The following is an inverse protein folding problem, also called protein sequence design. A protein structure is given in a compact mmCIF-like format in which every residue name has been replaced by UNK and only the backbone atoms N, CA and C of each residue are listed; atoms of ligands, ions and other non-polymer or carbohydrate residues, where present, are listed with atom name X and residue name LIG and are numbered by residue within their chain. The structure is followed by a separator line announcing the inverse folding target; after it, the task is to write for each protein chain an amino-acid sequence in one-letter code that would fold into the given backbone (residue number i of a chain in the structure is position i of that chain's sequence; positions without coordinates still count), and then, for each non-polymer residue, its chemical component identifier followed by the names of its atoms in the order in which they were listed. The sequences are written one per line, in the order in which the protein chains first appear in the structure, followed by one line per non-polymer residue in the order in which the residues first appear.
data_IF_557660860801
#
_entry.id   IF_557660860801
#
_cell.length_a   1.000
_cell.length_b   1.000
_cell.length_c   1.000
_cell.angle_alpha   90.00
_cell.angle_beta   90.00
_cell.angle_gamma   90.00
#
_symmetry.space_group_name_H-M   'P 1'
#
loop_
_entity.id
_entity.type
_entity.pdbx_description
1 polymer ?
#
# COMPACT_ATOMS: atom_id res chain seq x y z
N UNK A 1 7.97 -24.15 -23.23
CA UNK A 1 9.22 -24.08 -22.22
C UNK A 1 9.34 -22.94 -21.11
N UNK A 2 9.49 -23.59 -19.54
CA UNK A 2 9.66 -22.36 -18.48
C UNK A 2 10.41 -22.01 -18.22
N UNK A 3 10.34 -20.50 -18.53
CA UNK A 3 11.40 -19.29 -18.38
C UNK A 3 11.73 -19.02 -16.96
N UNK A 4 12.93 -19.59 -16.82
CA UNK A 4 13.35 -19.95 -15.17
C UNK A 4 14.24 -18.52 -14.26
N UNK A 5 14.41 -17.15 -14.32
CA UNK A 5 14.61 -16.25 -13.64
C UNK A 5 15.70 -16.64 -12.09
N UNK A 6 16.19 -16.12 -12.54
CA UNK A 6 17.05 -16.10 -10.85
C UNK A 6 18.07 -14.57 -11.09
N UNK A 7 17.91 -13.89 -9.84
CA UNK A 7 18.33 -12.69 -9.37
C UNK A 7 18.80 -12.52 -8.28
N UNK A 8 20.16 -13.00 -7.96
CA UNK A 8 20.89 -12.52 -6.62
C UNK A 8 20.90 -10.91 -6.08
N UNK A 9 20.71 -10.48 -5.14
CA UNK A 9 20.20 -9.21 -4.72
C UNK A 9 21.61 -9.06 -3.83
N UNK A 10 22.53 -8.21 -3.55
CA UNK A 10 23.09 -7.60 -1.98
C UNK A 10 22.61 -6.57 -1.78
N UNK A 11 22.30 -6.11 -0.20
CA UNK A 11 21.70 -4.96 -0.14
C UNK A 11 23.31 -4.64 1.23
N UNK A 12 23.86 -3.67 1.10
CA UNK A 12 24.60 -2.97 2.23
C UNK A 12 23.67 -1.90 3.20
N UNK A 13 23.30 -2.10 4.09
CA UNK A 13 23.09 -1.42 5.28
C UNK A 13 23.77 -0.54 5.72
N UNK A 14 23.31 0.57 5.97
CA UNK A 14 24.18 2.07 6.45
C UNK A 14 25.18 1.82 7.71
N UNK A 15 24.65 0.74 8.29
CA UNK A 15 25.51 0.18 9.49
C UNK A 15 26.91 -0.74 8.93
N UNK A 16 26.85 -1.04 8.19
CA UNK A 16 28.19 -2.25 7.35
C UNK A 16 27.28 -4.12 7.62
N UNK A 17 26.19 -3.72 7.90
CA UNK A 17 25.31 -4.58 7.77
C UNK A 17 25.30 -5.10 6.35
N UNK A 18 25.67 -6.09 5.86
CA UNK A 18 25.60 -6.67 4.76
C UNK A 18 23.97 -7.89 4.59
N UNK A 19 22.71 -7.69 3.57
CA UNK A 19 22.14 -8.57 3.63
C UNK A 19 22.30 -9.08 2.19
N UNK A 20 22.13 -10.41 1.79
CA UNK A 20 22.25 -11.02 0.72
C UNK A 20 20.90 -11.66 0.52
N UNK A 21 19.89 -11.89 -0.80
CA UNK A 21 18.98 -12.60 -1.03
C UNK A 21 18.76 -13.10 -2.69
N UNK A 22 18.58 -14.19 -2.98
CA UNK A 22 17.96 -15.31 -4.23
C UNK A 22 16.29 -15.20 -4.70
N UNK A 23 16.30 -14.46 -5.21
CA UNK A 23 14.61 -14.21 -6.23
C UNK A 23 14.97 -15.29 -7.11
N UNK A 24 14.24 -15.96 -7.39
CA UNK A 24 13.74 -17.12 -8.57
C UNK A 24 12.62 -17.04 -9.10
N UNK A 25 12.36 -16.95 -10.61
CA UNK A 25 11.01 -16.60 -10.87
C UNK A 25 10.62 -17.65 -12.14
N UNK A 26 9.55 -18.03 -12.14
CA UNK A 26 9.51 -19.23 -13.05
C UNK A 26 7.85 -18.97 -13.44
N UNK A 27 7.66 -19.10 -14.70
CA UNK A 27 6.19 -19.02 -15.03
C UNK A 27 5.75 -21.12 -14.94
N UNK A 28 4.81 -21.45 -14.86
CA UNK A 28 3.84 -22.68 -14.53
C UNK A 28 1.75 -22.35 -15.10
N UNK A 29 2.35 -22.56 -16.31
CA UNK A 29 0.85 -22.23 -17.05
C UNK A 29 0.26 -20.68 -17.02
N UNK A 30 -0.36 -20.13 -16.46
CA UNK A 30 -1.03 -18.58 -16.21
C UNK A 30 -0.45 -17.85 -14.85
N UNK A 31 0.48 -19.10 -14.20
CA UNK A 31 0.94 -18.64 -12.70
C UNK A 31 2.72 -17.87 -13.22
N UNK A 32 2.71 -16.80 -12.53
CA UNK A 32 3.97 -16.37 -12.54
C UNK A 32 4.39 -16.93 -10.60
N UNK A 33 5.42 -17.81 -10.65
CA UNK A 33 5.48 -17.82 -8.87
C UNK A 33 7.28 -17.52 -9.21
N UNK A 34 7.61 -16.48 -7.66
CA UNK A 34 8.44 -15.48 -6.96
C UNK A 34 8.83 -16.32 -6.02
N UNK A 35 10.07 -16.94 -5.27
CA UNK A 35 10.89 -17.41 -4.46
C UNK A 35 11.87 -16.50 -4.33
N UNK A 36 11.52 -16.30 -2.68
CA UNK A 36 12.47 -15.60 -2.18
C UNK A 36 13.13 -16.15 -1.38
N UNK A 37 14.73 -15.86 -0.74
CA UNK A 37 15.49 -16.72 0.22
C UNK A 37 16.36 -15.83 0.42
N UNK A 38 16.53 -15.08 1.94
CA UNK A 38 17.60 -14.44 2.12
C UNK A 38 18.59 -14.83 3.05
N UNK A 39 19.88 -14.11 2.98
CA UNK A 39 20.55 -15.03 3.60
C UNK A 39 20.32 -15.54 5.13
N UNK A 40 19.49 -14.68 5.91
CA UNK A 40 18.33 -15.20 7.19
C UNK A 40 18.12 -16.21 7.07
N UNK A 41 17.80 -17.25 6.33
CA UNK A 41 17.65 -18.16 5.89
C UNK A 41 18.53 -19.46 6.61
N UNK A 42 20.36 -18.87 6.52
CA UNK A 42 20.85 -19.57 6.74
C UNK A 42 21.35 -19.26 8.02
N UNK A 43 21.20 -19.95 8.94
CA UNK A 43 22.35 -19.35 10.54
C UNK A 43 23.09 -20.43 11.10
N UNK A 44 24.01 -19.81 11.07
CA UNK A 44 24.90 -21.01 11.84
C UNK A 44 25.21 -22.61 11.07
N UNK A 45 25.21 -22.48 9.51
CA UNK A 45 24.96 -23.48 8.72
C UNK A 45 24.48 -24.25 8.79
N UNK A 46 22.75 -24.49 9.99
CA UNK A 46 21.33 -24.30 9.39
C UNK A 46 20.24 -23.65 9.28
N UNK A 47 19.70 -24.47 7.71
CA UNK A 47 18.65 -23.69 7.27
C UNK A 47 17.33 -23.42 8.31
N UNK A 48 17.06 -22.84 8.12
CA UNK A 48 15.61 -21.70 8.83
C UNK A 48 14.43 -21.27 7.68
N UNK A 49 13.25 -21.28 8.22
CA UNK A 49 12.50 -20.36 6.95
C UNK A 49 12.68 -19.56 6.90
N UNK A 50 13.46 -18.12 8.01
CA UNK A 50 13.16 -16.91 8.32
C UNK A 50 13.75 -16.29 6.81
N UNK A 51 13.56 -15.45 6.68
CA UNK A 51 13.62 -14.55 5.03
C UNK A 51 13.18 -15.33 3.83
N UNK A 52 12.63 -16.80 4.10
CA UNK A 52 12.26 -17.09 2.82
C UNK A 52 10.43 -16.68 2.19
N UNK A 53 10.37 -16.41 1.58
CA UNK A 53 8.56 -15.92 1.11
C UNK A 53 8.82 -16.37 -0.24
N UNK A 54 7.36 -17.17 -0.76
CA UNK A 54 6.45 -17.39 -1.79
C UNK A 54 5.54 -16.43 -2.52
N UNK A 55 5.61 -16.53 -3.05
CA UNK A 55 4.37 -15.29 -4.00
C UNK A 55 4.11 -16.20 -5.54
N UNK A 56 2.87 -16.29 -5.96
CA UNK A 56 1.93 -16.82 -6.77
C UNK A 56 1.06 -15.22 -7.27
N UNK A 57 1.40 -15.18 -9.00
CA UNK A 57 0.13 -14.08 -9.24
C UNK A 57 -0.10 -14.99 -10.82
N UNK A 58 -1.39 -14.65 -11.47
CA UNK A 58 -1.99 -15.88 -12.38
C UNK A 58 -1.96 -14.53 -13.58
N UNK A 59 -1.65 -13.40 -13.17
CA UNK A 59 -2.41 -12.24 -14.46
C UNK A 59 -3.88 -11.89 -14.31
N UNK A 60 -4.10 -12.93 -13.92
CA UNK A 60 -6.02 -12.72 -14.34
C UNK A 60 -6.38 -12.39 -12.68
N UNK A 61 -5.79 -11.79 -12.29
CA UNK A 61 -5.96 -11.01 -11.30
C UNK A 61 -5.96 -11.96 -9.46
N UNK A 62 -5.68 -13.18 -8.96
CA UNK A 62 -5.05 -13.88 -8.26
C UNK A 62 -3.80 -13.19 -8.40
N UNK A 63 -3.41 -13.18 -6.49
CA UNK A 63 -2.25 -12.71 -6.03
C UNK A 63 -2.16 -14.12 -4.96
N UNK A 64 -1.07 -14.77 -4.66
CA UNK A 64 -1.24 -15.20 -3.21
C UNK A 64 0.69 -14.70 -3.12
N UNK A 65 0.30 -14.73 -1.37
CA UNK A 65 1.73 -14.38 -1.30
C UNK A 65 1.53 -15.27 0.72
N UNK A 66 3.03 -15.52 0.56
CA UNK A 66 3.51 -16.71 1.89
C UNK A 66 4.30 -16.41 2.52
N UNK A 67 4.92 -15.40 3.70
CA UNK A 67 5.96 -15.92 4.42
C UNK A 67 6.25 -17.09 5.13
N UNK A 68 7.26 -17.71 4.98
CA UNK A 68 6.68 -19.35 5.63
C UNK A 68 7.95 -19.15 6.86
N UNK A 69 8.18 -18.34 7.56
CA UNK A 69 8.76 -18.47 9.02
C UNK A 69 8.07 -17.84 9.65
N UNK A 70 6.63 -17.02 9.27
CA UNK A 70 5.45 -16.26 10.22
C UNK A 70 4.56 -16.93 9.80
N UNK A 71 4.03 -17.78 8.68
CA UNK A 71 3.40 -19.00 8.38
C UNK A 71 2.27 -17.87 7.90
N UNK A 72 2.24 -16.65 7.49
CA UNK A 72 0.99 -15.77 7.26
C UNK A 72 1.04 -15.63 5.70
N UNK A 73 -0.19 -16.56 5.33
CA UNK A 73 -0.50 -16.54 4.05
C UNK A 73 -1.68 -15.27 3.60
N UNK A 74 -1.17 -14.37 2.31
CA UNK A 74 -1.75 -13.60 2.03
C UNK A 74 -2.58 -13.67 0.56
N UNK A 75 -4.28 -13.82 0.47
CA UNK A 75 -4.95 -14.01 -0.93
C UNK A 75 -5.24 -12.19 -1.07
N UNK A 76 -4.80 -12.32 -2.12
CA UNK A 76 -5.56 -10.96 -3.12
C UNK A 76 -6.27 -11.09 -4.50
N UNK A 77 -7.18 -11.05 -4.47
CA UNK A 77 -7.87 -10.81 -5.30
C UNK A 77 -8.70 -9.86 -6.35
N UNK A 78 -8.27 -9.98 -7.74
CA UNK A 78 -9.15 -8.18 -8.51
C UNK A 78 -9.75 -8.60 -9.68
N UNK A 79 -10.81 -8.32 -9.57
CA UNK A 79 -12.55 -8.88 -10.59
C UNK A 79 -12.99 -7.71 -10.60
N UNK A 80 -14.11 -8.22 -12.02
CA UNK A 80 -14.85 -6.94 -12.10
C UNK A 80 -16.22 -7.98 -12.14
N UNK A 81 -17.27 -6.92 -11.51
CA UNK A 81 -18.91 -7.19 -11.42
C UNK A 81 -19.50 -6.22 -12.35
N UNK A 82 -20.22 -6.49 -13.06
CA UNK A 82 -21.62 -5.55 -13.33
C UNK A 82 -22.52 -5.09 -12.54
N UNK A 83 -22.84 -3.93 -12.23
CA UNK A 83 -23.98 -3.44 -11.09
C UNK A 83 -24.62 -2.42 -11.73
N UNK A 84 -25.83 -2.72 -12.40
CA UNK A 84 -26.76 -1.60 -12.87
C UNK A 84 -26.30 -0.87 -14.14
N UNK A 85 -25.31 -2.23 -14.84
CA UNK A 85 -24.78 -1.39 -16.11
C UNK A 85 -23.76 -0.53 -15.28
N UNK A 86 -23.01 -0.61 -14.75
CA UNK A 86 -21.86 -0.45 -14.54
C UNK A 86 -21.14 -1.47 -13.83
N UNK A 87 -19.30 -1.37 -14.75
CA UNK A 87 -18.51 -2.20 -14.40
C UNK A 87 -18.27 -1.92 -12.92
N UNK A 88 -18.27 -2.34 -12.36
CA UNK A 88 -17.27 -2.01 -10.95
C UNK A 88 -16.05 -2.59 -10.49
N UNK A 89 -14.96 -2.47 -10.00
CA UNK A 89 -13.53 -3.25 -9.67
C UNK A 89 -14.08 -3.68 -8.18
N UNK A 90 -13.52 -4.92 -8.34
CA UNK A 90 -13.58 -5.64 -7.03
C UNK A 90 -11.91 -5.84 -6.58
N UNK A 91 -11.30 -5.55 -5.52
CA UNK A 91 -10.28 -5.79 -5.09
C UNK A 91 -10.48 -6.42 -3.36
N UNK A 92 -10.22 -7.76 -3.35
CA UNK A 92 -10.36 -8.50 -1.72
C UNK A 92 -9.06 -8.76 -1.71
N UNK A 93 -8.53 -8.68 -0.34
CA UNK A 93 -7.91 -9.01 0.38
C UNK A 93 -7.64 -9.63 1.94
N UNK A 94 -7.03 -10.47 2.10
CA UNK A 94 -7.19 -11.46 3.35
C UNK A 94 -6.19 -12.01 3.51
N UNK A 95 -5.50 -11.30 4.81
CA UNK A 95 -4.16 -11.79 5.89
C UNK A 95 -4.49 -12.70 6.80
N UNK A 96 -4.42 -14.24 6.62
CA UNK A 96 -5.20 -15.57 6.84
C UNK A 96 -4.94 -15.68 8.33
N UNK A 97 -3.93 -15.45 8.69
CA UNK A 97 -3.36 -15.78 9.98
C UNK A 97 -3.61 -14.75 10.75
N UNK A 98 -3.66 -13.72 10.52
CA UNK A 98 -4.20 -12.36 11.32
C UNK A 98 -5.94 -12.09 11.57
N UNK A 99 -6.86 -12.90 10.67
CA UNK A 99 -7.70 -12.80 10.12
C UNK A 99 -8.31 -11.30 9.58
N UNK A 100 -7.56 -10.71 9.10
CA UNK A 100 -7.55 -9.32 8.36
C UNK A 100 -8.00 -9.26 6.73
N UNK A 101 -9.34 -8.88 6.82
CA UNK A 101 -9.45 -8.82 5.52
C UNK A 101 -9.90 -7.37 4.87
N UNK A 102 -10.16 -7.13 4.20
CA UNK A 102 -10.20 -5.62 3.24
C UNK A 102 -10.57 -6.00 1.76
N UNK A 103 -11.68 -5.54 1.35
CA UNK A 103 -12.89 -5.37 0.00
C UNK A 103 -12.85 -4.30 -0.40
N UNK A 104 -12.16 -3.67 -1.03
CA UNK A 104 -12.66 -2.20 -1.68
C UNK A 104 -12.68 -2.28 -3.63
N UNK A 105 -14.45 -1.48 -3.77
CA UNK A 105 -14.94 -1.49 -4.90
C UNK A 105 -14.56 0.14 -5.26
N UNK A 106 -14.21 -0.04 -6.74
CA UNK A 106 -13.94 1.01 -7.61
C UNK A 106 -15.06 1.18 -8.72
N UNK A 107 -15.24 2.05 -8.97
CA UNK A 107 -15.93 2.07 -9.92
C UNK A 107 -15.94 3.89 -10.97
N UNK A 108 -15.05 3.51 -12.12
CA UNK A 108 -14.78 4.92 -12.82
C UNK A 108 -16.56 5.45 -13.71
N UNK A 109 -16.57 6.77 -12.60
CA UNK A 109 -17.97 7.31 -13.32
C UNK A 109 -17.61 8.30 -14.42
N UNK A 110 -16.49 9.18 -14.77
CA UNK A 110 -16.14 9.64 -16.04
C UNK A 110 -14.39 9.64 -15.46
N UNK A 111 -14.01 10.36 -16.99
CA UNK A 111 -12.45 9.92 -16.98
C UNK A 111 -11.64 10.84 -16.14
N UNK A 112 -12.44 11.35 -15.19
CA UNK A 112 -11.58 12.36 -14.07
C UNK A 112 -12.14 11.86 -12.55
N UNK A 113 -13.15 11.13 -12.74
CA UNK A 113 -14.25 10.76 -11.55
C UNK A 113 -13.82 9.39 -11.25
N UNK A 114 -13.74 8.97 -9.90
CA UNK A 114 -13.74 7.52 -9.64
C UNK A 114 -14.83 7.47 -8.02
N UNK A 115 -15.44 6.25 -7.61
CA UNK A 115 -16.24 6.61 -7.08
C UNK A 115 -15.62 4.98 -6.14
N UNK A 116 -15.09 4.75 -4.85
CA UNK A 116 -15.03 4.05 -4.34
C UNK A 116 -15.72 3.58 -2.75
N UNK A 117 -15.98 2.45 -2.86
CA UNK A 117 -15.94 1.87 -1.42
C UNK A 117 -15.12 0.95 -0.92
N UNK A 118 -14.76 1.27 0.26
CA UNK A 118 -13.67 0.21 1.36
C UNK A 118 -15.09 -0.15 2.34
N UNK A 119 -14.82 -1.42 2.87
CA UNK A 119 -15.13 -2.31 3.84
C UNK A 119 -14.23 -3.41 4.61
N UNK A 120 -14.25 -2.75 5.60
CA UNK A 120 -13.37 -3.17 6.56
C UNK A 120 -13.67 -4.92 7.51
N UNK A 121 -13.73 -5.57 6.84
CA UNK A 121 -13.82 -6.89 7.27
C UNK A 121 -13.45 -7.63 8.12
N UNK A 122 -12.76 -7.11 9.00
CA UNK A 122 -12.10 -7.71 10.55
C UNK A 122 -12.78 -7.81 11.41
N UNK A 123 -13.36 -9.04 11.70
CA UNK A 123 -14.24 -9.51 12.48
C UNK A 123 -15.38 -9.79 12.04
N UNK A 124 -15.42 -9.87 11.01
CA UNK A 124 -17.09 -10.09 10.06
C UNK A 124 -17.91 -10.85 10.89
N UNK A 125 -19.04 -10.30 11.07
CA UNK A 125 -20.18 -11.13 11.74
C UNK A 125 -21.39 -10.94 10.56
N UNK A 126 -21.42 -9.81 9.51
CA UNK A 126 -22.07 -9.94 8.57
C UNK A 126 -22.14 -8.63 7.90
N UNK A 127 -23.00 -8.16 7.00
CA UNK A 127 -22.74 -6.70 6.32
C UNK A 127 -23.12 -5.45 7.29
N UNK A 128 -22.37 -4.80 7.85
CA UNK A 128 -23.24 -3.29 8.51
C UNK A 128 -22.42 -2.11 7.91
N UNK A 129 -22.91 -1.27 7.81
CA UNK A 129 -22.64 -0.01 7.28
C UNK A 129 -21.33 0.83 8.21
N UNK A 130 -21.26 0.48 9.17
CA UNK A 130 -20.31 0.65 10.27
C UNK A 130 -18.92 0.72 9.47
N UNK A 131 -18.83 -0.58 8.77
CA UNK A 131 -17.29 -0.76 8.20
C UNK A 131 -17.17 -0.24 7.19
N UNK A 132 -17.91 0.44 6.58
CA UNK A 132 -17.77 1.10 5.36
C UNK A 132 -17.17 2.61 5.42
N UNK A 133 -16.51 2.80 4.55
CA UNK A 133 -15.69 3.81 4.08
C UNK A 133 -16.30 4.36 2.37
N UNK A 134 -16.52 5.13 2.54
CA UNK A 134 -16.61 5.37 1.19
C UNK A 134 -15.70 6.82 0.61
N UNK A 135 -15.25 7.25 -0.47
CA UNK A 135 -14.29 7.59 -1.09
C UNK A 135 -14.89 7.72 -2.76
N UNK A 136 -14.31 9.49 -2.59
CA UNK A 136 -14.38 9.80 -4.10
C UNK A 136 -13.17 10.35 -4.66
N UNK A 137 -12.96 10.40 -5.78
CA UNK A 137 -11.66 11.05 -6.22
C UNK A 137 -11.88 11.50 -7.62
N UNK A 138 -11.11 12.77 -7.67
CA UNK A 138 -11.78 13.84 -8.50
C UNK A 138 -9.89 13.99 -9.05
N UNK A 139 -9.83 14.03 -10.21
CA UNK A 139 -8.38 14.28 -10.98
C UNK A 139 -8.72 15.42 -11.93
N UNK A 140 -7.77 16.47 -12.11
CA UNK A 140 -7.81 17.50 -12.72
C UNK A 140 -6.11 17.99 -13.42
N UNK A 141 -5.50 17.27 -14.07
CA UNK A 141 -4.07 17.22 -14.45
C UNK A 141 -3.79 16.86 -13.07
N UNK A 142 -2.65 17.47 -13.00
CA UNK A 142 -1.47 17.06 -11.94
C UNK A 142 -2.44 16.97 -10.75
N UNK A 143 -3.84 17.59 -10.17
CA UNK A 143 -4.13 17.80 -9.31
C UNK A 143 -5.58 16.66 -8.83
N UNK A 144 -5.28 15.99 -7.35
CA UNK A 144 -5.90 14.88 -7.19
C UNK A 144 -6.68 15.54 -5.82
N UNK A 145 -7.85 15.50 -5.48
CA UNK A 145 -8.70 15.65 -4.57
C UNK A 145 -9.38 14.40 -4.15
N UNK A 146 -9.65 13.87 -2.60
CA UNK A 146 -9.81 12.31 -2.33
C UNK A 146 -10.37 12.85 -1.06
N UNK A 147 -12.22 13.32 -1.00
CA UNK A 147 -12.73 13.53 0.19
C UNK A 147 -13.26 11.96 0.35
N UNK A 148 -13.02 11.44 1.92
CA UNK A 148 -13.92 10.46 2.02
C UNK A 148 -14.29 10.46 3.65
N UNK A 149 -15.70 9.84 3.62
CA UNK A 149 -16.68 9.44 5.13
C UNK A 149 -16.55 7.83 4.93
N UNK A 150 -16.16 8.18 6.55
CA UNK A 150 -15.95 6.76 7.21
C UNK A 150 -17.51 6.70 7.98
N UNK A 151 -18.78 5.58 7.65
CA UNK A 151 -19.76 5.50 8.03
C UNK A 151 -20.01 5.01 9.66
N UNK A 152 -18.70 4.24 10.01
CA UNK A 152 -19.19 4.04 11.50
C UNK A 152 -18.35 4.97 12.78
N UNK A 153 -17.42 5.75 12.12
CA UNK A 153 -16.65 6.86 13.04
C UNK A 153 -17.91 8.08 12.68
N UNK A 154 -18.34 8.12 11.67
CA UNK A 154 -19.37 9.44 11.09
C UNK A 154 -18.59 10.80 10.80
N UNK A 155 -17.15 10.51 10.45
CA UNK A 155 -15.78 11.17 10.45
C UNK A 155 -16.11 11.60 9.00
N UNK A 156 -15.13 12.76 8.42
CA UNK A 156 -14.56 13.55 6.98
C UNK A 156 -13.16 13.20 7.10
N UNK A 157 -12.71 12.81 6.16
CA UNK A 157 -11.34 13.51 6.10
C UNK A 157 -11.44 13.49 4.50
N UNK A 158 -10.43 14.48 4.08
CA UNK A 158 -9.80 14.94 2.31
C UNK A 158 -8.31 14.63 2.34
N UNK A 159 -7.81 14.13 1.36
CA UNK A 159 -6.76 14.06 0.86
C UNK A 159 -6.64 15.14 -0.91
N UNK A 160 -5.70 16.32 -0.51
CA UNK A 160 -5.57 16.72 -1.59
C UNK A 160 -3.90 16.29 -2.14
N UNK A 161 -3.65 15.93 -3.93
CA UNK A 161 -2.47 15.54 -3.90
C UNK A 161 -2.22 16.87 -5.30
N UNK A 162 -1.11 17.36 -5.21
CA UNK A 162 -0.60 17.94 -6.38
C UNK A 162 0.80 18.01 -6.91
N UNK A 163 0.98 16.92 -8.05
CA UNK A 163 2.76 16.77 -8.63
C UNK A 163 2.91 18.14 -9.23
N UNK A 164 4.01 18.47 -8.84
CA UNK A 164 4.48 19.89 -9.28
C UNK A 164 5.19 19.50 -10.66
N UNK A 165 6.18 18.31 -10.47
CA UNK A 165 6.49 17.91 -11.77
C UNK A 165 6.42 15.98 -11.49
N UNK A 166 7.48 15.38 -12.07
CA UNK A 166 7.59 14.19 -12.18
C UNK A 166 8.60 13.69 -10.81
N UNK A 167 9.33 14.65 -10.28
CA UNK A 167 9.89 14.01 -9.17
C UNK A 167 9.38 15.08 -7.96
N UNK A 168 8.60 15.80 -8.02
CA UNK A 168 8.15 16.89 -6.66
C UNK A 168 6.59 16.66 -6.75
N UNK A 169 6.14 16.53 -5.44
CA UNK A 169 4.67 16.02 -5.12
C UNK A 169 4.22 16.79 -3.38
N UNK A 170 3.21 17.34 -3.80
CA UNK A 170 2.67 17.73 -2.09
C UNK A 170 1.62 17.23 -1.68
N UNK A 171 1.22 16.66 -0.77
CA UNK A 171 -0.47 16.17 -0.29
C UNK A 171 -0.08 16.56 1.21
N UNK A 172 -1.30 17.41 0.63
CA UNK A 172 -2.07 17.66 2.29
C UNK A 172 -3.67 16.64 2.29
N UNK A 173 -3.64 16.36 3.90
CA UNK A 173 -4.64 15.18 4.07
C UNK A 173 -5.25 16.26 5.62
N UNK A 174 -6.46 15.83 5.53
CA UNK A 174 -7.50 16.72 7.24
C UNK A 174 -7.98 15.46 7.25
N UNK A 175 -8.55 15.36 8.65
CA UNK A 175 -8.66 14.18 9.20
C UNK A 175 -9.69 14.77 10.29
N UNK A 176 -10.53 14.61 10.07
CA UNK A 176 -11.90 15.11 11.23
C UNK A 176 -11.95 14.22 12.21
N UNK A 177 -11.87 12.66 12.09
CA UNK A 177 -12.18 12.14 12.93
C UNK A 177 -11.28 11.67 14.03
N UNK A 178 -9.81 11.89 13.54
CA UNK A 178 -8.75 12.32 14.31
C UNK A 178 -8.48 13.65 14.87
N UNK A 179 -9.29 14.88 14.28
CA UNK A 179 -8.22 15.95 13.94
C UNK A 179 -7.01 16.51 13.86
N UNK A 180 -6.14 15.34 12.96
CA UNK A 180 -5.03 15.61 12.14
C UNK A 180 -4.77 16.71 10.92
N UNK A 181 -4.43 17.82 10.96
CA UNK A 181 -3.77 18.01 9.92
C UNK A 181 -2.72 17.70 9.46
N UNK A 182 -2.00 17.21 7.78
CA UNK A 182 -1.04 16.98 7.50
C UNK A 182 -0.71 17.47 6.30
N UNK A 183 0.57 18.39 6.11
CA UNK A 183 0.81 18.48 4.72
C UNK A 183 2.26 18.14 4.32
N UNK A 184 2.68 16.90 3.47
CA UNK A 184 3.52 16.71 3.04
C UNK A 184 3.91 16.61 2.09
N UNK A 185 5.36 17.64 1.43
CA UNK A 185 6.02 17.48 0.30
C UNK A 185 7.48 16.40 0.01
N UNK A 186 7.27 15.77 -1.28
CA UNK A 186 8.60 14.66 -1.27
C UNK A 186 8.88 15.18 -2.52
N UNK A 187 10.46 15.14 -2.57
CA UNK A 187 11.05 15.02 -4.43
C UNK A 187 11.70 13.93 -4.34
N UNK A 188 11.54 13.70 -5.64
CA UNK A 188 12.21 12.29 -5.62
C UNK A 188 13.14 12.86 -6.68
N UNK A 189 14.88 12.36 -5.78
CA UNK A 189 16.01 12.74 -6.42
C UNK A 189 16.32 11.69 -6.39
N UNK A 190 17.83 11.67 -8.15
CA UNK A 190 18.91 11.02 -8.42
C UNK A 190 19.24 9.85 -6.91
N UNK A 191 19.84 11.14 -6.02
CA UNK A 191 20.48 10.27 -5.23
C UNK A 191 19.32 9.78 -3.92
N UNK A 192 18.49 9.64 -3.97
CA UNK A 192 17.13 9.60 -3.24
C UNK A 192 16.21 10.45 -2.89
N UNK A 193 15.43 10.33 -2.06
CA UNK A 193 14.00 10.97 -1.92
C UNK A 193 14.19 12.41 -0.50
N UNK A 194 13.79 13.26 -0.80
CA UNK A 194 13.62 14.18 0.33
C UNK A 194 12.45 14.44 0.61
N UNK A 195 11.67 13.93 2.13
CA UNK A 195 10.19 14.15 2.04
C UNK A 195 10.23 14.96 3.54
N UNK A 196 9.81 16.20 3.42
CA UNK A 196 9.19 16.92 4.66
C UNK A 196 7.71 16.99 5.06
N UNK A 197 7.52 17.10 5.93
CA UNK A 197 5.75 16.57 6.79
C UNK A 197 5.81 17.84 7.78
N UNK A 198 4.85 18.79 7.64
CA UNK A 198 3.94 19.22 8.77
C UNK A 198 3.04 18.35 9.08
N UNK A 199 2.91 18.53 10.50
CA UNK A 199 1.62 17.74 11.39
C UNK A 199 0.88 18.77 12.35
N UNK A 200 -0.64 18.69 12.35
CA UNK A 200 -0.96 19.65 13.84
C UNK A 200 -1.81 18.60 13.52
N UNK A 201 -2.93 19.03 15.18
CA UNK A 201 -3.86 19.02 15.62
C UNK A 201 -4.62 20.09 15.29
N UNK A 202 -6.08 19.97 15.02
CA UNK A 202 -6.70 20.69 14.03
C UNK A 202 -8.19 21.21 15.72
N UNK A 203 -7.94 20.66 17.23
CA UNK A 203 -8.81 20.95 17.96
C UNK A 203 -8.67 22.75 17.95
N UNK A 204 -10.34 22.71 18.27
CA UNK A 204 -10.24 24.65 18.40
C UNK A 204 -9.77 25.24 19.46
N UNK A 205 -9.16 24.18 20.45
CA UNK A 205 -8.86 25.01 21.54
C UNK A 205 -6.34 24.41 21.15
N UNK A 206 -6.18 24.01 20.32
CA UNK A 206 -4.70 23.78 20.04
C UNK A 206 -4.51 24.91 19.49
N UNK A 207 -5.12 26.23 19.36
CA UNK A 207 -5.10 27.59 18.78
C UNK A 207 -3.60 27.94 19.40
N UNK A 208 -2.40 27.19 19.64
CA UNK A 208 -1.12 27.22 19.97
C UNK A 208 0.10 25.99 20.03
N UNK A 209 -0.45 24.88 19.64
CA UNK A 209 0.23 23.92 18.83
C UNK A 209 1.05 24.16 17.28
N UNK A 210 2.09 24.46 17.87
CA UNK A 210 3.10 24.60 16.67
C UNK A 210 3.00 23.30 15.58
N UNK A 211 2.90 23.17 14.32
CA UNK A 211 2.91 22.05 13.69
C UNK A 211 4.48 21.45 13.82
N UNK A 212 4.08 20.39 14.16
CA UNK A 212 5.43 19.06 14.26
C UNK A 212 5.94 19.00 12.72
N UNK A 213 7.22 19.43 12.55
CA UNK A 213 7.87 19.59 11.19
C UNK A 213 8.42 18.20 11.73
N UNK A 214 8.47 17.38 10.36
CA UNK A 214 9.32 16.15 10.16
C UNK A 214 10.22 16.25 8.35
N UNK A 215 11.81 16.47 8.97
CA UNK A 215 12.82 16.37 7.74
C UNK A 215 12.94 14.78 7.51
N UNK A 216 12.95 14.21 6.20
CA UNK A 216 13.69 13.22 6.20
C UNK A 216 14.57 12.95 4.76
N UNK A 217 15.33 12.46 4.73
CA UNK A 217 16.25 12.48 3.66
C UNK A 217 16.82 10.80 3.48
N UNK A 218 16.13 10.34 2.13
CA UNK A 218 16.61 8.83 2.22
C UNK A 218 18.01 9.14 0.87
N UNK A 219 18.89 8.50 1.25
CA UNK A 219 20.00 8.28 0.09
C UNK A 219 19.91 7.14 -0.35
N UNK A 220 19.99 7.13 -1.85
CA UNK A 220 20.38 6.05 -2.57
C UNK A 220 22.18 6.16 -2.48
N UNK A 221 22.95 5.06 -2.07
CA UNK A 221 24.41 4.80 -2.24
C UNK A 221 24.11 4.01 -3.29
N UNK A 222 24.46 4.69 -4.64
CA UNK A 222 25.20 3.89 -5.64
C UNK A 222 26.47 3.72 -5.57
N UNK A 223 26.99 2.29 -4.86
CA UNK A 223 28.56 2.17 -5.46
C UNK A 223 28.76 1.47 -6.80
#
# INVERSE_FOLDING_TARGET
MVRFDVRPELTLHGNNETSARVNFRFNHGPNQIDVRVADRSIKNGNFTTDGVFLALRNGQGLELEYDVATKSPLVRIKSSVVVADRLVFVKYAHALKSNAAHLRLEHQVDANNIAKLDYNTVGFEGLNSKDVTLRWSHRQGDFIVEPSFNLGTESAAITARYNLDLNNRVTAHLDLGTNVGVLAWINRGVDGDLRVVARAELDKDSTQSRPTLTVSKTWTLDK
#
